data_IF_419126385289
#
_entry.id   IF_419126385289
#
_cell.length_a   1.000
_cell.length_b   1.000
_cell.length_c   1.000
_cell.angle_alpha   90.00
_cell.angle_beta   90.00
_cell.angle_gamma   90.00
#
_symmetry.space_group_name_H-M   'P 1'
#
loop_
_entity.id
_entity.type
_entity.pdbx_description
1 polymer ?
#
# COMPACT_ATOMS: atom_id res chain seq x y z
N UNK A 1 22.14 5.63 14.09
CA UNK A 1 21.60 5.53 12.47
C UNK A 1 21.12 4.14 12.66
N UNK A 2 19.62 3.57 11.96
CA UNK A 2 18.91 2.61 11.80
C UNK A 2 20.30 1.73 10.90
N UNK A 3 20.33 0.72 11.64
CA UNK A 3 21.37 -0.69 10.16
C UNK A 3 20.06 -1.11 9.53
N UNK A 4 20.75 -1.30 8.36
CA UNK A 4 20.22 -1.61 7.33
C UNK A 4 19.45 -3.15 7.27
N UNK A 5 18.95 -3.42 6.37
CA UNK A 5 18.49 -5.31 6.48
C UNK A 5 18.07 -5.69 5.08
N UNK A 6 18.68 -6.82 5.02
CA UNK A 6 17.93 -7.20 3.80
C UNK A 6 16.55 -7.92 3.87
N UNK A 7 16.00 -7.59 2.17
CA UNK A 7 14.31 -7.70 2.47
C UNK A 7 14.35 -9.14 1.76
N UNK A 8 13.90 -9.75 2.57
CA UNK A 8 13.85 -11.28 2.44
C UNK A 8 12.61 -12.40 2.46
N UNK A 9 11.98 -10.67 3.37
CA UNK A 9 10.30 -11.63 3.30
C UNK A 9 10.47 -12.28 5.08
N UNK A 10 11.68 -12.38 5.73
CA UNK A 10 11.64 -13.52 6.80
C UNK A 10 11.80 -12.44 7.68
N UNK A 11 11.72 -12.36 9.15
CA UNK A 11 11.89 -11.87 10.34
C UNK A 11 12.84 -12.61 11.41
N UNK A 12 14.39 -12.29 10.61
CA UNK A 12 15.12 -12.82 11.50
C UNK A 12 15.75 -12.40 12.49
N UNK A 13 17.01 -12.27 12.72
CA UNK A 13 17.76 -11.53 13.82
C UNK A 13 18.53 -10.36 13.54
N UNK A 14 18.78 -10.54 11.66
CA UNK A 14 18.93 -9.34 11.41
C UNK A 14 17.47 -8.00 11.33
N UNK A 15 16.46 -8.30 11.23
CA UNK A 15 15.54 -7.77 11.28
C UNK A 15 14.77 -7.53 12.50
N UNK A 16 15.03 -8.03 13.49
CA UNK A 16 15.22 -7.56 14.96
C UNK A 16 16.09 -6.17 15.37
N UNK A 17 17.48 -6.59 14.92
CA UNK A 17 18.32 -5.81 15.42
C UNK A 17 18.03 -4.49 14.78
N UNK A 18 17.63 -4.42 13.56
CA UNK A 18 17.37 -3.01 12.75
C UNK A 18 16.42 -2.48 13.52
N UNK A 19 15.18 -3.64 13.92
CA UNK A 19 14.00 -2.95 14.81
C UNK A 19 14.41 -2.47 16.24
N UNK A 20 15.68 -3.06 16.70
CA UNK A 20 16.25 -2.47 18.32
C UNK A 20 16.36 -1.31 17.93
N UNK A 21 17.80 -1.27 16.68
CA UNK A 21 18.18 0.31 16.69
C UNK A 21 17.55 1.47 16.27
N UNK A 22 16.08 1.09 15.14
CA UNK A 22 15.14 2.00 15.08
C UNK A 22 14.23 2.55 16.51
N UNK A 23 14.16 1.93 17.46
CA UNK A 23 13.35 1.71 18.75
C UNK A 23 14.55 2.90 19.21
N UNK A 24 15.73 2.17 19.44
CA UNK A 24 16.87 3.24 20.15
C UNK A 24 16.56 4.99 19.44
N UNK A 25 16.67 4.95 18.23
CA UNK A 25 17.15 6.23 17.94
C UNK A 25 16.10 7.00 17.94
N UNK A 26 14.48 6.46 17.97
CA UNK A 26 13.14 6.91 18.47
C UNK A 26 12.77 6.99 19.60
N UNK A 27 13.33 6.49 20.82
CA UNK A 27 13.16 6.37 22.22
C UNK A 27 12.36 5.30 22.49
N UNK A 28 11.84 4.72 21.80
CA UNK A 28 10.92 3.35 21.93
C UNK A 28 11.80 2.82 22.49
N UNK A 29 10.92 1.44 23.54
CA UNK A 29 11.62 0.15 24.01
C UNK A 29 12.31 -0.50 23.37
N UNK A 30 13.66 -0.98 23.41
CA UNK A 30 14.33 -1.51 22.47
C UNK A 30 14.34 -3.41 22.17
N UNK A 31 13.03 -3.60 22.07
CA UNK A 31 12.06 -4.77 22.17
C UNK A 31 13.04 -5.75 21.25
N UNK A 32 12.97 -5.00 20.13
CA UNK A 32 13.08 -5.79 18.56
C UNK A 32 12.02 -6.43 18.06
N UNK A 33 10.18 -5.91 18.70
CA UNK A 33 9.68 -6.91 18.01
C UNK A 33 8.79 -5.58 17.55
N UNK A 34 8.21 -5.60 16.71
CA UNK A 34 6.92 -4.30 15.45
C UNK A 34 5.76 -4.30 16.74
N UNK A 35 5.50 -3.63 17.53
CA UNK A 35 4.48 -3.47 18.16
C UNK A 35 3.78 -2.02 17.90
N UNK A 36 2.37 -1.93 18.03
CA UNK A 36 1.80 -0.38 17.81
C UNK A 36 2.46 0.80 17.65
N UNK A 37 2.90 0.84 18.76
CA UNK A 37 4.04 2.26 19.00
C UNK A 37 5.17 2.31 17.75
N UNK A 38 5.79 0.90 17.81
CA UNK A 38 6.60 0.88 17.04
C UNK A 38 6.47 1.29 15.35
N UNK A 39 5.20 0.52 15.07
CA UNK A 39 4.55 0.15 13.92
C UNK A 39 4.17 1.94 13.62
N UNK A 40 3.29 2.56 14.25
CA UNK A 40 3.19 4.11 14.15
C UNK A 40 4.80 4.79 13.96
N UNK A 41 5.83 5.02 14.85
CA UNK A 41 6.67 5.51 14.71
C UNK A 41 7.09 5.33 13.02
N UNK A 42 7.81 3.93 12.77
CA UNK A 42 7.62 3.14 11.74
C UNK A 42 7.09 4.41 10.31
N UNK A 43 6.12 4.16 10.61
CA UNK A 43 4.65 4.89 9.32
C UNK A 43 5.34 6.41 9.52
N UNK A 44 5.08 7.38 10.63
CA UNK A 44 5.67 8.68 10.57
C UNK A 44 6.94 9.18 10.29
N UNK A 45 8.19 8.14 10.20
CA UNK A 45 9.27 8.32 9.78
C UNK A 45 9.43 8.29 8.22
N UNK A 46 8.50 6.99 7.87
CA UNK A 46 8.63 6.86 6.28
C UNK A 46 7.70 8.05 5.66
N UNK A 47 7.19 8.43 6.06
CA UNK A 47 5.94 9.93 5.74
C UNK A 47 6.93 11.08 6.04
N UNK A 48 7.10 10.85 6.79
CA UNK A 48 8.45 12.33 6.91
C UNK A 48 9.72 11.99 5.58
N UNK A 49 10.07 11.30 5.29
CA UNK A 49 11.08 10.67 4.19
C UNK A 49 10.42 11.20 2.93
N UNK A 50 9.30 10.50 2.63
CA UNK A 50 8.53 10.15 1.52
C UNK A 50 8.29 11.97 1.06
N UNK A 51 7.76 12.49 2.04
CA UNK A 51 7.39 14.21 2.05
C UNK A 51 8.58 14.77 1.67
N UNK A 52 9.64 14.64 2.47
CA UNK A 52 10.98 15.60 1.96
C UNK A 52 11.72 15.06 1.04
N UNK A 53 11.11 14.00 -0.24
CA UNK A 53 11.31 13.55 -1.04
C UNK A 53 10.80 14.75 -2.02
N UNK A 54 11.95 15.70 -2.97
CA UNK A 54 11.72 16.79 -4.47
C UNK A 54 10.37 15.79 -4.97
N UNK A 55 9.23 16.22 -4.83
CA UNK A 55 8.15 15.68 -6.33
C UNK A 55 8.61 16.37 -7.29
N UNK A 56 9.53 14.86 -8.07
CA UNK A 56 9.62 14.92 -9.16
C UNK A 56 8.93 14.19 -9.83
N UNK A 57 7.63 15.50 -10.28
CA UNK A 57 5.82 15.19 -10.33
C UNK A 57 5.46 14.42 -10.58
N UNK A 58 5.93 13.43 -11.65
CA UNK A 58 4.90 12.29 -12.16
C UNK A 58 5.11 10.57 -11.96
N UNK A 59 5.75 10.68 -10.53
CA UNK A 59 5.62 9.14 -10.02
C UNK A 59 4.83 8.80 -8.72
N UNK A 60 4.38 9.49 -7.75
CA UNK A 60 4.01 9.40 -6.65
C UNK A 60 2.42 8.43 -6.57
N UNK A 61 2.75 7.64 -6.60
CA UNK A 61 1.35 6.55 -5.76
C UNK A 61 1.06 6.58 -4.21
N UNK A 62 -0.46 6.73 -3.78
CA UNK A 62 -0.69 7.16 -2.89
C UNK A 62 -0.37 6.44 -1.93
N UNK A 63 0.10 6.68 -0.47
CA UNK A 63 -0.08 5.61 0.68
C UNK A 63 -1.31 5.19 1.04
N UNK A 64 -1.14 3.99 1.56
CA UNK A 64 -2.33 3.19 2.50
C UNK A 64 -2.45 3.80 2.87
N UNK A 65 -4.16 4.41 3.44
CA UNK A 65 -4.30 5.07 4.38
C UNK A 65 -4.66 4.84 5.79
N UNK A 66 -3.99 4.00 5.84
CA UNK A 66 -4.08 2.94 7.54
C UNK A 66 -5.58 2.33 7.43
N UNK A 67 -6.63 2.39 7.07
CA UNK A 67 -7.94 1.98 7.54
C UNK A 67 -8.38 1.43 6.21
N UNK A 68 -9.32 0.44 6.40
CA UNK A 68 -10.08 -0.67 5.87
C UNK A 68 -10.85 0.20 4.89
N UNK A 69 -10.95 0.72 3.55
CA UNK A 69 -11.86 1.48 2.81
C UNK A 69 -13.26 0.05 2.37
N UNK A 70 -14.06 0.25 2.62
CA UNK A 70 -15.59 -0.62 2.37
C UNK A 70 -16.52 0.50 2.07
N UNK A 71 -17.72 -0.54 1.96
CA UNK A 71 -19.28 0.23 1.08
C UNK A 71 -19.86 0.74 2.19
N UNK A 72 -19.73 2.01 2.13
CA UNK A 72 -20.42 3.14 2.68
C UNK A 72 -19.22 4.34 3.57
N UNK A 73 -18.15 3.53 3.16
CA UNK A 73 -16.96 4.93 3.96
C UNK A 73 -16.51 5.86 2.46
N UNK A 74 -16.92 7.31 2.64
CA UNK A 74 -16.38 8.58 2.13
C UNK A 74 -15.49 8.92 2.56
N UNK A 75 -14.17 9.24 1.24
CA UNK A 75 -12.75 9.81 2.10
C UNK A 75 -12.37 10.30 0.49
N UNK A 76 -10.96 11.06 0.50
CA UNK A 76 -10.56 10.82 -0.67
C UNK A 76 -9.36 9.93 -0.83
N UNK A 77 -8.78 9.38 0.15
CA UNK A 77 -8.61 7.44 -0.33
C UNK A 77 -9.80 6.80 -1.10
N UNK A 78 -10.57 6.60 -1.08
CA UNK A 78 -11.34 5.73 -1.98
C UNK A 78 -11.91 6.86 -3.28
N UNK A 79 -11.36 7.81 -3.42
CA UNK A 79 -11.61 8.67 -4.71
C UNK A 79 -10.69 8.35 -5.26
N UNK A 80 -9.39 8.41 -4.53
CA UNK A 80 -7.46 7.58 -5.18
C UNK A 80 -8.22 6.16 -5.73
N UNK A 81 -8.82 5.56 -5.13
CA UNK A 81 -9.09 4.44 -5.60
C UNK A 81 -9.98 4.03 -6.30
N UNK A 82 -10.78 4.80 -6.65
CA UNK A 82 -11.64 5.13 -7.68
C UNK A 82 -10.66 5.23 -9.22
N UNK A 83 -10.05 6.30 -8.68
CA UNK A 83 -9.07 6.84 -10.22
C UNK A 83 -8.56 5.92 -10.41
N UNK A 84 -7.70 4.82 -9.70
CA UNK A 84 -6.53 3.84 -10.08
C UNK A 84 -7.63 3.00 -10.38
N UNK A 85 -8.47 2.30 -10.13
CA UNK A 85 -9.69 1.53 -10.57
C UNK A 85 -10.33 2.07 -12.02
N UNK A 86 -10.82 3.24 -12.26
CA UNK A 86 -10.72 3.62 -13.17
C UNK A 86 -10.04 4.09 -14.29
N UNK A 87 -8.63 3.96 -13.76
CA UNK A 87 -7.37 3.78 -14.77
C UNK A 87 -7.50 2.28 -15.86
N UNK A 88 -7.67 1.35 -14.51
CA UNK A 88 -7.19 -0.21 -15.18
C UNK A 88 -8.56 -0.44 -15.51
N UNK A 89 -9.83 0.27 -15.66
CA UNK A 89 -10.84 -0.29 -16.30
C UNK A 89 -10.12 -0.10 -17.97
N UNK A 90 -9.67 0.69 -18.20
CA UNK A 90 -9.16 1.16 -19.95
C UNK A 90 -7.81 -0.05 -20.34
N UNK A 91 -7.54 -0.56 -19.21
CA UNK A 91 -6.44 -1.95 -19.45
C UNK A 91 -7.16 -3.13 -19.64
N UNK A 92 -7.99 -3.40 -18.28
CA UNK A 92 -8.32 -4.12 -17.82
C UNK A 92 -10.47 -4.41 -17.94
N UNK A 93 -10.67 -4.17 -19.06
CA UNK A 93 -11.93 -4.01 -19.30
C UNK A 93 -13.19 -4.92 -17.89
N UNK A 94 -12.97 -5.84 -17.81
CA UNK A 94 -13.80 -6.65 -16.65
C UNK A 94 -13.92 -6.29 -15.62
N UNK A 95 -12.65 -5.05 -14.97
CA UNK A 95 -13.39 -4.04 -14.17
C UNK A 95 -14.42 -2.94 -14.47
N UNK A 96 -15.29 -3.28 -13.77
CA UNK A 96 -16.32 -2.10 -14.12
C UNK A 96 -16.08 -0.49 -13.95
N UNK A 97 -16.13 0.37 -14.55
CA UNK A 97 -15.56 1.97 -14.69
C UNK A 97 -16.89 2.42 -13.47
N UNK A 98 -16.08 3.23 -12.55
CA UNK A 98 -16.40 3.69 -11.07
C UNK A 98 -16.49 5.44 -11.81
N UNK A 99 -16.90 6.15 -10.69
CA UNK A 99 -17.33 7.47 -10.55
C UNK A 99 -16.41 7.70 -9.54
N UNK A 100 -15.62 8.86 -9.70
CA UNK A 100 -14.77 9.64 -8.76
C UNK A 100 -15.21 10.51 -7.96
N UNK A 101 -16.16 9.35 -6.74
CA UNK A 101 -17.30 10.68 -5.95
C UNK A 101 -16.11 10.64 -4.76
N UNK A 102 -15.57 10.10 -4.16
CA UNK A 102 -14.91 9.34 -3.04
C UNK A 102 -15.69 8.95 -2.03
N UNK A 103 -16.78 8.26 -2.67
CA UNK A 103 -17.91 7.40 -1.76
C UNK A 103 -17.94 6.01 -2.39
N UNK A 104 -17.79 5.14 -1.36
CA UNK A 104 -17.18 4.01 -2.05
C UNK A 104 -18.81 3.14 -1.78
N UNK A 105 -19.82 3.10 -2.70
CA UNK A 105 -20.66 2.38 -3.39
C UNK A 105 -20.73 0.74 -4.04
N UNK A 106 -22.44 0.39 -4.26
CA UNK A 106 -21.86 -0.48 -4.68
C UNK A 106 -21.39 -0.55 -6.34
N UNK A 107 -20.82 0.21 -6.93
CA UNK A 107 -20.10 0.21 -8.19
C UNK A 107 -19.09 -0.30 -7.65
N UNK A 108 -18.70 0.74 -6.95
CA UNK A 108 -16.75 0.87 -6.36
C UNK A 108 -16.49 -0.62 -5.59
N UNK A 109 -17.50 -1.31 -5.12
CA UNK A 109 -17.40 -2.47 -4.49
C UNK A 109 -17.68 -4.06 -5.45
N UNK A 110 -17.81 -3.20 -6.78
CA UNK A 110 -18.03 -4.46 -8.02
C UNK A 110 -16.69 -4.70 -8.53
N UNK A 111 -16.13 -2.85 -8.86
CA UNK A 111 -14.79 -3.03 -9.73
C UNK A 111 -13.47 -3.94 -8.51
N UNK A 112 -13.84 -3.34 -7.26
CA UNK A 112 -13.01 -4.02 -6.56
C UNK A 112 -12.61 -5.59 -6.09
N UNK A 113 -14.43 -6.07 -6.22
CA UNK A 113 -14.80 -7.43 -6.59
C UNK A 113 -13.32 -8.01 -7.95
N UNK A 114 -13.55 -6.98 -9.06
CA UNK A 114 -13.52 -7.58 -10.52
C UNK A 114 -12.05 -7.13 -10.21
N UNK A 115 -11.93 -6.46 -9.68
CA UNK A 115 -10.21 -6.20 -9.36
C UNK A 115 -9.12 -7.39 -8.52
N UNK A 116 -10.07 -8.07 -7.37
CA UNK A 116 -9.35 -8.79 -6.63
C UNK A 116 -9.43 -9.96 -7.47
N UNK A 117 -10.65 -10.49 -8.14
CA UNK A 117 -10.12 -11.75 -9.04
C UNK A 117 -9.58 -11.61 -9.78
N UNK A 118 -9.38 -10.55 -10.66
CA UNK A 118 -8.06 -10.76 -11.73
C UNK A 118 -6.68 -10.40 -11.40
N UNK A 119 -6.44 -9.89 -10.06
CA UNK A 119 -4.72 -10.62 -9.51
C UNK A 119 -5.32 -11.45 -8.38
N UNK A 120 -5.93 -12.37 -8.38
CA UNK A 120 -5.99 -13.28 -7.63
C UNK A 120 -5.78 -13.13 -5.98
N UNK A 121 -6.60 -12.47 -5.53
CA UNK A 121 -6.37 -11.92 -4.07
C UNK A 121 -7.76 -12.32 -3.63
N UNK A 122 -7.83 -12.37 -2.79
CA UNK A 122 -9.23 -12.75 -2.08
C UNK A 122 -10.21 -11.83 -2.20
N UNK A 123 -11.46 -12.52 -2.59
CA UNK A 123 -12.95 -11.50 -3.56
C UNK A 123 -13.55 -10.91 -1.81
N UNK A 124 -12.87 -10.12 -1.19
CA UNK A 124 -14.08 -9.70 -0.49
C UNK A 124 -14.54 -8.95 -0.45
N UNK A 125 -14.26 -7.53 -1.45
CA UNK A 125 -14.69 -6.57 -1.78
C UNK A 125 -14.30 -5.47 -1.13
N UNK A 126 -13.26 -5.18 0.05
CA UNK A 126 -12.62 -4.49 0.88
C UNK A 126 -11.34 -4.08 0.03
N UNK A 127 -10.96 -2.66 0.42
CA UNK A 127 -9.81 -2.32 0.30
C UNK A 127 -8.94 -2.61 1.80
N UNK A 128 -8.25 -3.42 1.55
CA UNK A 128 -7.47 -3.38 3.38
C UNK A 128 -5.47 -2.93 2.19
N UNK A 129 -5.19 -2.91 2.93
CA UNK A 129 -3.34 -3.03 3.04
C UNK A 129 -2.76 -3.69 1.61
N UNK A 130 -3.17 -4.88 1.81
CA UNK A 130 -2.95 -5.61 0.51
C UNK A 130 -3.65 -5.63 -1.01
N UNK A 131 -4.67 -4.93 -0.74
CA UNK A 131 -5.63 -5.10 -2.27
C UNK A 131 -5.10 -3.35 -2.16
N UNK A 132 -4.67 -2.60 -1.67
CA UNK A 132 -4.16 -1.46 -1.66
C UNK A 132 -2.73 -1.32 -2.62
N UNK A 133 -1.67 -2.49 -2.13
CA UNK A 133 -0.66 -2.19 -2.46
C UNK A 133 -0.53 -2.82 -4.03
N UNK A 134 -1.52 -3.97 -3.83
CA UNK A 134 -1.57 -4.28 -5.22
C UNK A 134 -2.04 -3.07 -6.44
N UNK A 135 -3.20 -2.56 -5.61
CA UNK A 135 -3.88 -1.58 -7.08
C UNK A 135 -3.28 -0.95 -6.97
N UNK A 136 -2.15 0.00 -6.07
CA UNK A 136 -1.32 0.84 -7.01
C UNK A 136 -0.10 0.17 -7.50
N UNK A 137 0.32 -0.60 -7.21
CA UNK A 137 1.75 -1.28 -7.86
C UNK A 137 1.03 -1.72 -9.07
N UNK A 138 -0.33 -2.02 -9.76
CA UNK A 138 -0.51 -2.66 -10.74
C UNK A 138 -0.84 -1.45 -11.54
N UNK A 139 -1.20 -0.07 -11.17
CA UNK A 139 -1.86 1.23 -11.34
C UNK A 139 -0.19 1.80 -12.23
N UNK A 140 0.87 1.79 -11.38
CA UNK A 140 2.15 2.58 -11.55
C UNK A 140 2.55 1.61 -12.54
N UNK A 141 2.56 0.55 -12.54
CA UNK A 141 3.35 -0.39 -13.71
C UNK A 141 2.42 -0.14 -14.95
N UNK A 142 1.16 -0.15 -14.96
CA UNK A 142 0.98 0.63 -16.43
C UNK A 142 0.68 1.73 -16.85
N UNK A 143 0.58 3.10 -15.55
CA UNK A 143 0.84 3.82 -15.91
C UNK A 143 2.24 5.05 -16.17
N UNK A 144 3.24 3.91 -15.62
CA UNK A 144 4.80 4.49 -15.69
C UNK A 144 5.70 3.66 -16.38
N UNK A 145 5.45 2.61 -16.63
CA UNK A 145 6.23 1.89 -17.03
C UNK A 145 7.34 0.84 -16.37
N UNK A 146 7.02 1.25 -14.56
CA UNK A 146 7.84 0.32 -13.85
C UNK A 146 7.90 -0.61 -14.00
N UNK A 147 8.95 -1.61 -14.41
CA UNK A 147 9.57 -2.85 -14.47
C UNK A 147 9.43 -3.23 -12.70
N UNK A 148 8.87 -4.34 -12.37
CA UNK A 148 8.86 -5.18 -10.96
C UNK A 148 10.41 -4.99 -10.67
N UNK A 149 10.40 -4.07 -9.46
CA UNK A 149 11.49 -4.39 -8.78
C UNK A 149 11.08 -5.31 -8.07
N UNK A 150 11.76 -6.41 -7.83
CA UNK A 150 11.19 -7.58 -6.90
C UNK A 150 11.32 -7.67 -5.49
N UNK A 151 11.38 -6.05 -5.17
CA UNK A 151 11.44 -5.98 -3.70
C UNK A 151 10.60 -4.68 -3.22
N UNK A 152 9.73 -4.46 -4.32
CA UNK A 152 8.85 -2.80 -3.86
C UNK A 152 7.57 -3.55 -2.69
N UNK A 153 7.51 -4.84 -2.24
CA UNK A 153 6.98 -5.18 -1.55
C UNK A 153 6.82 -6.13 0.13
N UNK A 154 7.56 -5.26 0.85
CA UNK A 154 8.23 -5.62 1.97
C UNK A 154 7.08 -6.49 2.81
N UNK A 155 7.37 -7.90 2.65
CA UNK A 155 6.13 -8.75 3.28
C UNK A 155 4.98 -9.73 2.52
N UNK A 156 4.83 -9.79 1.34
CA UNK A 156 4.07 -10.54 1.16
C UNK A 156 4.20 -11.42 -0.51
N UNK A 157 4.31 -12.29 -0.22
CA UNK A 157 4.80 -13.64 -1.25
C UNK A 157 3.21 -13.90 -1.93
N UNK A 158 2.64 -12.90 -2.78
CA UNK A 158 1.06 -13.55 -3.57
C UNK A 158 1.58 -15.13 -3.53
N UNK A 159 0.67 -16.30 -3.31
CA UNK A 159 0.90 -17.32 -4.23
C UNK A 159 -0.39 -17.08 -5.21
#
# INVERSE_FOLDING_TARGET
QVQPVEITGYYGDQTAASVRSFQQVFGLPQTGIINRATWNQLTDAYLGIVADLPATGENVVAIYPGTVLKEGTTSESVRIAQEYLNFLHGVYPQIPAVNNTGYFGPVTRSAVLAFQRLMGLEENGLIGPITWDELTRVYSEHRFGYDKRPYQHPGYTIK
#
